data_IF_709503713237
#
_entry.id   IF_709503713237
#
_cell.length_a   1.000
_cell.length_b   1.000
_cell.length_c   1.000
_cell.angle_alpha   90.00
_cell.angle_beta   90.00
_cell.angle_gamma   90.00
#
_symmetry.space_group_name_H-M   'P 1'
#
loop_
_entity.id
_entity.type
_entity.pdbx_description
1 polymer ?
#
# COMPACT_ATOMS: atom_id res chain seq x y z
N UNK A 1 -7.22 7.28 -31.39
CA UNK A 1 -7.97 6.31 -30.44
C UNK A 1 -7.17 4.78 -30.14
N UNK A 2 -6.78 4.23 -28.90
CA UNK A 2 -6.14 2.81 -28.75
C UNK A 2 -5.22 3.15 -28.62
N UNK A 3 -4.40 3.95 -27.47
CA UNK A 3 -2.89 3.45 -26.79
C UNK A 3 -3.19 2.63 -26.41
N UNK A 4 -2.71 1.57 -26.76
CA UNK A 4 -2.28 0.17 -26.09
C UNK A 4 -1.59 0.40 -25.29
N UNK A 5 -2.42 0.56 -24.03
CA UNK A 5 -1.39 0.79 -22.36
C UNK A 5 -0.85 -0.95 -22.06
N UNK A 6 0.69 -1.04 -22.52
CA UNK A 6 1.33 -2.10 -22.57
C UNK A 6 0.70 -2.53 -21.29
N UNK A 7 0.32 -3.61 -21.08
CA UNK A 7 -0.31 -3.97 -19.61
C UNK A 7 1.10 -4.75 -18.47
N UNK A 8 1.96 -3.29 -17.94
CA UNK A 8 3.21 -3.73 -17.45
C UNK A 8 3.27 -4.46 -16.15
N UNK A 9 3.02 -5.70 -15.88
CA UNK A 9 2.33 -6.47 -14.96
C UNK A 9 4.00 -6.88 -14.28
N UNK A 10 4.42 -5.74 -13.60
CA UNK A 10 6.16 -5.99 -12.81
C UNK A 10 5.42 -7.20 -11.78
N UNK A 11 4.71 -7.11 -10.81
CA UNK A 11 4.58 -8.41 -9.88
C UNK A 11 3.79 -9.68 -10.28
N UNK A 12 3.64 -9.85 -11.91
CA UNK A 12 2.84 -10.77 -12.38
C UNK A 12 1.07 -10.70 -11.82
N UNK A 13 0.74 -9.63 -11.75
CA UNK A 13 -0.71 -9.20 -11.53
C UNK A 13 -0.73 -7.44 -12.02
N UNK A 14 -1.57 -7.20 -12.52
CA UNK A 14 -2.20 -6.00 -13.31
C UNK A 14 -1.67 -4.75 -12.02
N UNK A 15 -0.94 -3.76 -12.28
CA UNK A 15 -0.46 -2.74 -11.59
C UNK A 15 -1.14 -1.79 -10.78
N UNK A 16 -1.64 -1.52 -9.88
CA UNK A 16 -2.30 -0.43 -9.08
C UNK A 16 -3.00 0.92 -10.24
N UNK A 17 -3.65 1.01 -10.25
CA UNK A 17 -4.23 1.90 -10.78
C UNK A 17 -5.98 2.38 -10.67
N UNK A 18 -6.29 3.32 -10.73
CA UNK A 18 -7.72 4.00 -10.04
C UNK A 18 -8.85 3.37 -10.06
N UNK A 19 -9.61 1.95 -10.69
CA UNK A 19 -10.22 1.50 -10.46
C UNK A 19 -10.07 0.01 -10.11
N UNK A 20 -9.09 -0.30 -10.67
CA UNK A 20 -8.52 -2.12 -9.93
C UNK A 20 -8.50 -2.34 -8.50
N UNK A 21 -8.93 -1.45 -7.58
CA UNK A 21 -7.83 -1.20 -6.26
C UNK A 21 -8.89 -3.12 -5.49
N UNK A 22 -9.80 -3.09 -6.03
CA UNK A 22 -10.47 -4.60 -5.16
C UNK A 22 -10.10 -6.28 -6.03
N UNK A 23 -9.26 -6.01 -7.51
CA UNK A 23 -8.02 -6.63 -7.96
C UNK A 23 -7.01 -6.90 -7.18
N UNK A 24 -6.39 -5.20 -7.20
CA UNK A 24 -5.14 -5.26 -6.83
C UNK A 24 -4.87 -5.80 -5.21
N UNK A 25 -5.55 -5.05 -4.45
CA UNK A 25 -5.23 -5.30 -2.87
C UNK A 25 -5.09 -7.00 -2.55
N UNK A 26 -6.04 -7.64 -2.85
CA UNK A 26 -5.96 -9.36 -2.45
C UNK A 26 -5.00 -9.38 -3.43
N UNK A 27 -4.41 -9.46 -4.29
CA UNK A 27 -3.10 -10.00 -4.83
C UNK A 27 -2.02 -9.61 -4.28
N UNK A 28 -1.48 -8.38 -4.27
CA UNK A 28 -1.19 -7.71 -3.32
C UNK A 28 -0.78 -8.36 -2.20
N UNK A 29 -1.80 -8.37 -1.07
CA UNK A 29 -1.51 -9.49 -0.16
C UNK A 29 -0.92 -10.48 0.29
N UNK A 30 -1.84 -11.42 -0.96
CA UNK A 30 -0.97 -12.39 -1.39
C UNK A 30 0.51 -13.02 -1.66
N UNK A 31 0.74 -11.94 -2.61
CA UNK A 31 2.08 -11.31 -3.31
C UNK A 31 3.53 -11.64 -1.84
N UNK A 32 2.60 -10.25 -1.20
CA UNK A 32 3.27 -10.04 0.18
C UNK A 32 3.72 -11.41 1.12
N UNK A 33 2.25 -12.24 1.46
CA UNK A 33 2.68 -13.00 2.55
C UNK A 33 2.85 -14.40 1.77
N UNK A 34 3.45 -14.29 1.01
CA UNK A 34 4.70 -15.42 0.33
C UNK A 34 5.72 -14.96 0.40
N UNK A 35 5.59 -13.35 0.55
CA UNK A 35 7.64 -13.39 0.55
C UNK A 35 7.79 -13.34 2.01
N UNK A 36 7.08 -13.25 2.78
CA UNK A 36 6.28 -12.90 4.38
C UNK A 36 6.67 -11.60 5.22
N UNK A 37 6.43 -10.52 4.28
CA UNK A 37 6.40 -8.97 4.53
C UNK A 37 4.96 -8.84 4.96
N UNK A 38 3.99 -9.43 4.75
CA UNK A 38 2.56 -8.87 4.66
C UNK A 38 2.54 -8.21 6.03
N UNK A 39 3.44 -8.70 7.42
CA UNK A 39 2.80 -8.38 8.77
C UNK A 39 3.27 -6.70 8.91
N UNK A 40 4.09 -6.41 7.89
CA UNK A 40 4.36 -4.54 8.11
C UNK A 40 3.53 -3.94 7.65
N UNK A 41 2.44 -4.37 6.51
CA UNK A 41 1.59 -3.66 6.15
C UNK A 41 0.24 -3.69 7.11
N UNK A 42 0.41 -4.85 7.64
CA UNK A 42 -1.00 -4.95 8.38
C UNK A 42 -1.11 -4.85 10.14
N UNK A 43 0.30 -4.45 10.23
CA UNK A 43 0.59 -4.02 11.96
C UNK A 43 0.58 -5.70 12.74
N UNK A 44 0.84 -6.40 11.97
CA UNK A 44 1.11 -7.32 12.50
C UNK A 44 2.22 -7.87 13.43
N UNK A 45 3.23 -7.57 12.49
CA UNK A 45 4.83 -7.32 12.93
C UNK A 45 4.96 -6.07 13.55
N UNK A 46 5.16 -6.59 14.92
CA UNK A 46 5.72 -5.18 16.05
C UNK A 46 7.26 -4.70 15.63
N UNK A 47 7.29 -2.99 15.98
CA UNK A 47 8.75 -2.87 15.91
C UNK A 47 9.51 -3.37 16.96
N UNK A 48 10.74 -4.31 17.11
CA UNK A 48 11.80 -4.63 17.96
C UNK A 48 11.98 -3.48 19.03
N UNK A 49 11.44 -3.81 20.38
CA UNK A 49 11.87 -2.99 20.88
C UNK A 49 12.95 -3.69 22.17
N UNK A 50 14.22 -2.81 22.35
CA UNK A 50 15.13 -3.46 23.28
C UNK A 50 14.68 -3.26 24.76
N UNK A 51 15.44 -4.08 25.57
CA UNK A 51 15.11 -4.64 26.84
C UNK A 51 15.60 -2.86 27.80
N UNK A 52 16.82 -2.32 27.10
CA UNK A 52 17.30 -1.31 27.66
C UNK A 52 18.06 -0.50 25.93
N UNK A 53 16.67 0.55 26.23
CA UNK A 53 17.21 1.24 25.31
C UNK A 53 18.49 1.92 25.14
N UNK A 54 19.34 2.48 26.28
CA UNK A 54 20.53 3.41 26.23
C UNK A 54 21.45 2.16 26.29
N UNK A 55 21.59 1.00 26.52
CA UNK A 55 22.62 0.16 25.62
C UNK A 55 22.01 -1.20 25.39
N UNK A 56 21.58 -1.10 24.27
CA UNK A 56 21.30 -2.25 23.02
C UNK A 56 22.02 -3.07 23.25
N UNK A 57 21.68 -4.55 23.16
CA UNK A 57 23.05 -5.20 22.54
C UNK A 57 23.14 -6.01 20.85
N UNK A 58 24.04 -6.47 20.80
CA UNK A 58 24.45 -6.44 19.09
C UNK A 58 23.18 -7.59 18.60
N UNK A 59 22.67 -7.87 19.06
CA UNK A 59 21.79 -8.98 18.43
C UNK A 59 20.42 -7.84 18.35
N UNK A 60 19.86 -7.38 19.54
CA UNK A 60 18.62 -6.40 19.35
C UNK A 60 18.69 -5.43 18.43
N UNK A 61 20.13 -4.98 17.88
CA UNK A 61 20.73 -3.95 17.04
C UNK A 61 20.84 -4.60 15.80
N UNK A 62 20.52 -6.19 15.61
CA UNK A 62 21.11 -6.59 14.35
C UNK A 62 19.43 -6.94 13.69
N UNK A 63 17.89 -7.12 15.00
CA UNK A 63 16.85 -7.52 14.65
C UNK A 63 16.04 -6.02 14.54
N UNK A 64 16.32 -4.92 14.66
CA UNK A 64 16.10 -3.52 14.46
C UNK A 64 16.28 -3.29 13.29
N UNK A 65 17.77 -3.77 12.70
CA UNK A 65 18.28 -3.41 11.52
C UNK A 65 17.49 -3.88 10.35
N UNK A 66 17.46 -5.57 10.65
CA UNK A 66 16.52 -6.70 9.93
C UNK A 66 15.06 -5.78 9.58
N UNK A 67 14.23 -5.59 10.62
CA UNK A 67 12.94 -5.33 10.68
C UNK A 67 13.17 -4.07 9.78
N UNK A 68 13.92 -2.67 10.12
CA UNK A 68 14.20 -1.52 8.81
C UNK A 68 14.20 -1.95 7.84
N UNK A 69 14.98 -2.74 7.84
CA UNK A 69 15.49 -3.62 5.91
C UNK A 69 14.03 -4.12 5.61
N UNK A 70 13.40 -4.80 6.05
CA UNK A 70 12.19 -5.33 6.10
C UNK A 70 11.12 -4.61 5.59
N UNK A 71 10.68 -3.45 6.50
CA UNK A 71 9.86 -2.29 5.70
C UNK A 71 9.89 -1.54 4.41
N UNK A 72 11.33 -1.42 4.48
CA UNK A 72 12.03 -0.87 3.13
C UNK A 72 11.93 -1.95 2.14
N UNK A 73 11.87 -3.08 2.36
CA UNK A 73 11.91 -4.40 0.92
C UNK A 73 10.75 -3.96 0.92
N UNK A 74 9.12 -4.17 1.50
CA UNK A 74 7.85 -4.19 1.55
C UNK A 74 7.43 -2.32 0.84
N UNK A 75 7.81 -1.48 1.55
CA UNK A 75 7.39 -0.31 0.54
C UNK A 75 8.16 -0.36 -0.90
N UNK A 76 9.42 -0.82 -0.85
CA UNK A 76 10.15 -0.97 -2.54
C UNK A 76 9.33 -1.73 -3.33
N UNK A 77 9.04 -3.03 -2.94
CA UNK A 77 7.56 -3.87 -3.57
C UNK A 77 6.62 -3.08 -4.06
N UNK A 78 5.68 -2.61 -2.83
CA UNK A 78 4.50 -1.42 -3.38
C UNK A 78 4.87 -0.51 -4.19
N UNK A 79 5.93 0.06 -4.48
CA UNK A 79 6.41 0.97 -5.66
C UNK A 79 6.34 0.26 -6.49
N UNK A 80 6.96 -0.83 -6.97
CA UNK A 80 6.91 -0.94 -7.77
C UNK A 80 5.72 -1.93 -8.75
N UNK A 81 4.58 -2.28 -7.77
CA UNK A 81 3.38 -2.55 -8.30
C UNK A 81 2.22 -1.55 -8.32
N UNK A 82 2.61 -0.64 -8.28
CA UNK A 82 1.99 0.73 -8.56
C UNK A 82 1.76 1.59 -9.85
N UNK A 83 0.96 2.08 -10.12
CA UNK A 83 1.35 3.35 -11.50
C UNK A 83 1.98 4.38 -11.16
N UNK A 84 2.53 4.95 -11.73
CA UNK A 84 3.55 6.60 -11.63
C UNK A 84 2.42 7.69 -11.42
N UNK A 85 0.99 6.97 -11.68
CA UNK A 85 -0.22 8.44 -11.72
C UNK A 85 -0.34 8.50 -9.97
N UNK A 86 -0.16 7.79 -9.39
CA UNK A 86 -0.46 7.31 -7.71
C UNK A 86 0.91 7.61 -7.27
N UNK A 87 1.75 7.39 -8.26
CA UNK A 87 3.03 7.29 -7.00
C UNK A 87 3.52 8.78 -6.38
N UNK A 88 3.11 10.03 -6.52
CA UNK A 88 3.43 11.22 -6.20
C UNK A 88 2.91 11.54 -4.42
N UNK A 89 1.81 10.90 -4.49
CA UNK A 89 1.33 11.03 -2.58
C UNK A 89 1.81 10.33 -2.01
N UNK A 90 2.75 8.62 -2.20
CA UNK A 90 3.05 7.66 -1.53
C UNK A 90 4.38 7.64 -1.28
N UNK A 91 5.39 8.78 -1.94
CA UNK A 91 6.53 8.65 -2.40
C UNK A 91 7.75 9.27 -0.59
N UNK A 92 6.90 9.80 -0.15
CA UNK A 92 6.91 10.68 1.04
C UNK A 92 6.95 9.74 2.32
N UNK A 93 6.21 8.37 2.38
CA UNK A 93 5.78 7.17 2.85
C UNK A 93 6.74 5.98 3.07
N UNK A 94 7.72 6.25 2.13
CA UNK A 94 9.25 5.23 2.16
C UNK A 94 9.69 4.66 3.28
N UNK A 95 9.82 3.51 3.35
CA UNK A 95 9.97 2.70 4.87
C UNK A 95 8.82 2.84 5.58
N UNK A 96 7.59 3.14 5.40
CA UNK A 96 6.27 3.11 6.09
C UNK A 96 5.28 2.10 5.65
N UNK A 97 5.24 0.89 5.54
CA UNK A 97 4.31 -0.05 4.67
C UNK A 97 3.16 0.17 5.49
N UNK A 98 2.64 0.06 6.35
CA UNK A 98 1.65 0.30 7.25
C UNK A 98 0.52 1.75 6.54
N UNK A 99 1.26 3.01 6.53
CA UNK A 99 1.13 4.32 6.46
C UNK A 99 1.09 4.27 4.86
N UNK A 100 2.10 3.60 3.96
CA UNK A 100 1.75 3.83 2.48
C UNK A 100 0.46 2.95 2.33
N UNK A 101 0.12 1.75 2.76
CA UNK A 101 -0.98 0.90 2.34
C UNK A 101 -2.48 1.42 2.91
N UNK A 102 -2.23 2.32 4.18
CA UNK A 102 -3.98 3.11 4.71
C UNK A 102 -3.94 4.19 3.76
N UNK A 103 -2.94 4.87 2.77
CA UNK A 103 -3.36 5.95 2.14
C UNK A 103 -3.84 5.68 1.07
N UNK A 104 -3.48 4.50 0.34
CA UNK A 104 -3.76 3.50 -0.70
C UNK A 104 -5.20 3.35 -0.60
N UNK A 105 -5.31 2.50 0.39
CA UNK A 105 -6.88 2.28 0.91
C UNK A 105 -7.85 3.32 0.96
N UNK A 106 -7.63 4.58 1.84
CA UNK A 106 -7.81 5.73 1.42
C UNK A 106 -8.16 6.69 0.21
N UNK A 107 -7.34 6.45 -0.94
CA UNK A 107 -7.47 6.91 -1.70
C UNK A 107 -9.18 6.17 -2.80
N UNK A 108 -8.46 5.11 -3.07
CA UNK A 108 -9.86 4.22 -3.35
C UNK A 108 -11.06 4.13 -2.79
N UNK A 109 -11.02 4.20 -1.55
CA UNK A 109 -12.03 3.90 -0.83
C UNK A 109 -12.99 5.62 -0.93
N UNK A 110 -12.18 7.21 -0.92
CA UNK A 110 -12.86 7.74 -1.61
C UNK A 110 -13.33 8.14 -2.74
N UNK A 111 -12.30 7.45 -3.79
CA UNK A 111 -12.93 7.35 -5.23
C UNK A 111 -14.30 6.26 -5.61
N UNK A 112 -14.74 5.20 -4.70
CA UNK A 112 -16.28 5.04 -4.92
C UNK A 112 -16.86 6.26 -4.85
N UNK A 113 -18.06 6.50 -5.63
CA UNK A 113 -18.57 7.73 -5.68
C UNK A 113 -19.86 6.95 -4.68
N UNK A 114 -19.52 7.44 -3.52
CA UNK A 114 -20.43 7.36 -2.61
C UNK A 114 -22.00 8.50 -3.32
N UNK A 115 -23.47 7.17 -3.86
CA UNK A 115 -24.28 7.85 -4.33
C UNK A 115 -24.75 9.08 -4.14
N UNK A 116 -23.94 10.43 -4.40
CA UNK A 116 -24.28 11.30 -4.17
C UNK A 116 -24.43 12.50 -5.11
N UNK A 117 -24.93 12.00 -6.59
CA UNK A 117 -25.95 12.81 -7.24
C UNK A 117 -26.67 11.69 -7.91
N UNK A 118 -27.54 11.94 -6.66
CA UNK A 118 -28.95 11.82 -6.80
C UNK A 118 -30.21 12.56 -6.21
N UNK A 119 -29.71 14.08 -6.72
CA UNK A 119 -30.85 14.41 -6.79
C UNK A 119 -31.58 14.62 -7.97
N UNK A 120 -32.64 13.71 -7.45
CA UNK A 120 -34.04 13.25 -8.43
C UNK A 120 -35.07 14.88 -7.50
N UNK A 121 -34.25 15.67 -7.47
CA UNK A 121 -35.10 16.67 -6.67
C UNK A 121 -35.44 18.18 -7.47
N UNK A 122 -34.99 17.96 -8.95
CA UNK A 122 -35.26 18.37 -10.09
C UNK A 122 -36.28 17.88 -10.57
N UNK A 123 -36.93 17.05 -10.04
CA UNK A 123 -37.98 16.19 -10.96
C UNK A 123 -39.28 16.60 -9.94
N UNK A 124 -39.33 16.46 -9.12
CA UNK A 124 -40.77 17.02 -8.21
C UNK A 124 -41.30 18.16 -7.67
N UNK A 125 -39.85 19.61 -7.61
CA UNK A 125 -40.51 20.91 -7.53
C UNK A 125 -41.36 21.60 -8.19
N UNK A 126 -42.24 21.08 -7.86
CA UNK A 126 -43.70 21.73 -8.78
C UNK A 126 -44.07 21.86 -10.22
#
# INVERSE_FOLDING_TARGET
MNDSSADITKCGFPNLHVDNWNQFAPSFEAYMCIKGLFGHFNGTEDMPEPEDPDNPTKVEKREMKAYLQDCLSATGYLWLCIDKSQCAHIGLLMGKPDAMWSKLKDIHQQQKPGTRFNAYDVLFSI
#
